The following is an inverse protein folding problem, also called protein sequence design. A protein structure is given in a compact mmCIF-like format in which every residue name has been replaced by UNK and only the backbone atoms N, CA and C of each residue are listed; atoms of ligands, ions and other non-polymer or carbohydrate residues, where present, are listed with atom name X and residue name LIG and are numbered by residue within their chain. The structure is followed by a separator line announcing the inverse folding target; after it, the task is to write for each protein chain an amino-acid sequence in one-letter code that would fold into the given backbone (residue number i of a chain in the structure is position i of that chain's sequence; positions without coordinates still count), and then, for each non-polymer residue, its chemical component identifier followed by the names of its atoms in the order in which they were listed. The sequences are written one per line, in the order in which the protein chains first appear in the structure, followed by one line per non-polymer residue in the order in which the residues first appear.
data_IF_525196926509
#
_entry.id   IF_525196926509
#
_cell.length_a   1.000
_cell.length_b   1.000
_cell.length_c   1.000
_cell.angle_alpha   90.00
_cell.angle_beta   90.00
_cell.angle_gamma   90.00
#
_symmetry.space_group_name_H-M   'P 1'
#
loop_
_entity.id
_entity.type
_entity.pdbx_description
1 polymer ?
#
# COMPACT_ATOMS: atom_id res chain seq x y z
N UNK A 1 -13.29 24.07 1.57
CA UNK A 1 -11.95 22.92 1.85
C UNK A 1 -12.50 22.04 1.45
N UNK A 2 -11.44 21.17 0.95
CA UNK A 2 -11.67 19.80 0.25
C UNK A 2 -12.15 18.92 1.83
N UNK A 3 -12.83 17.59 1.70
CA UNK A 3 -13.03 16.76 3.10
C UNK A 3 -11.96 16.09 3.33
N UNK A 4 -11.65 16.38 4.67
CA UNK A 4 -10.57 15.30 5.29
C UNK A 4 -10.83 13.76 4.92
N UNK A 5 -9.69 13.14 4.27
CA UNK A 5 -9.27 11.84 4.37
C UNK A 5 -8.80 11.10 5.24
N UNK A 6 -9.15 9.63 5.15
CA UNK A 6 -8.44 9.11 6.04
C UNK A 6 -8.25 7.76 5.61
N UNK A 7 -6.96 7.61 6.28
CA UNK A 7 -6.52 6.14 6.35
C UNK A 7 -6.75 5.20 7.72
N UNK A 8 -8.01 4.91 7.62
CA UNK A 8 -8.55 3.89 8.76
C UNK A 8 -9.17 5.18 10.04
N UNK A 9 -8.14 5.67 11.30
CA UNK A 9 -8.81 6.45 12.07
C UNK A 9 -8.15 7.73 11.49
N UNK A 10 -6.85 7.59 11.33
CA UNK A 10 -5.84 8.22 10.81
C UNK A 10 -6.09 9.78 10.02
N UNK A 11 -6.01 10.81 9.78
CA UNK A 11 -6.24 12.03 8.95
C UNK A 11 -5.30 12.08 7.92
N UNK A 12 -5.32 11.86 6.72
CA UNK A 12 -3.91 11.68 5.99
C UNK A 12 -4.15 12.88 4.61
N UNK A 13 -5.07 13.92 4.61
CA UNK A 13 -5.08 15.00 3.42
C UNK A 13 -4.19 15.43 3.07
N UNK A 14 -3.13 15.72 3.93
CA UNK A 14 -2.05 16.08 3.22
C UNK A 14 -0.63 15.74 2.69
N UNK A 15 -0.98 13.97 3.18
CA UNK A 15 -0.12 12.96 2.30
C UNK A 15 -0.52 12.54 1.60
N UNK A 16 -1.76 13.18 1.18
CA UNK A 16 -2.63 12.62 -0.71
C UNK A 16 -1.91 13.32 -1.37
N UNK A 17 -1.84 12.45 -2.60
CA UNK A 17 -1.01 13.58 -4.09
C UNK A 17 -1.96 12.88 -5.17
N UNK A 18 -2.91 11.91 -4.92
CA UNK A 18 -3.80 11.84 -5.86
C UNK A 18 -4.93 11.12 -5.74
N UNK A 19 -5.89 11.24 -6.38
CA UNK A 19 -7.46 11.58 -6.06
C UNK A 19 -8.20 10.78 -6.59
N UNK A 20 -8.98 9.41 -6.53
CA UNK A 20 -9.66 8.96 -7.74
C UNK A 20 -11.28 8.87 -7.34
N UNK A 21 -12.23 7.80 -7.98
CA UNK A 21 -14.01 8.60 -7.54
C UNK A 21 -13.74 7.90 -6.75
N UNK A 22 -12.84 6.35 -6.11
CA UNK A 22 -12.97 5.67 -5.39
C UNK A 22 -11.86 5.57 -4.00
N UNK A 23 -10.89 5.75 -4.76
CA UNK A 23 -9.43 5.82 -4.04
C UNK A 23 -8.65 6.92 -3.79
N UNK A 24 -7.51 6.78 -3.45
CA UNK A 24 -6.57 7.72 -3.63
C UNK A 24 -5.33 7.02 -3.32
N UNK A 25 -4.06 8.18 -3.36
CA UNK A 25 -2.89 7.69 -3.22
C UNK A 25 -2.30 8.76 -2.07
N UNK A 26 -1.20 8.39 -1.61
CA UNK A 26 -0.77 8.77 -0.10
C UNK A 26 1.15 8.28 -0.11
N UNK A 27 1.69 9.06 0.40
CA UNK A 27 3.30 8.76 0.62
C UNK A 27 2.89 8.37 1.90
N UNK A 28 4.29 7.27 2.21
CA UNK A 28 3.94 6.28 3.16
C UNK A 28 4.83 7.19 4.06
N UNK A 29 4.47 6.71 5.48
CA UNK A 29 5.05 7.45 6.65
C UNK A 29 6.56 6.73 6.94
N UNK A 30 6.75 5.44 6.84
CA UNK A 30 7.70 4.48 6.64
C UNK A 30 7.93 3.77 5.56
N UNK A 31 8.58 4.57 4.17
CA UNK A 31 9.25 3.78 3.23
C UNK A 31 10.29 3.18 3.12
N UNK A 32 9.81 2.00 2.44
CA UNK A 32 10.88 1.14 1.91
C UNK A 32 12.38 1.48 1.55
N UNK A 33 12.15 2.16 0.29
CA UNK A 33 12.86 3.19 -0.52
C UNK A 33 12.27 4.43 -0.31
N UNK A 34 12.75 5.04 -1.11
CA UNK A 34 12.52 6.22 -2.39
C UNK A 34 11.01 5.93 -2.94
N UNK A 35 10.49 6.05 -3.27
CA UNK A 35 9.17 6.55 -4.28
C UNK A 35 8.07 5.33 -3.84
N UNK A 36 8.65 4.76 -2.79
CA UNK A 36 7.35 3.86 -2.03
C UNK A 36 5.84 4.78 -1.39
N UNK A 37 4.93 4.13 -2.07
CA UNK A 37 3.55 5.11 -1.81
C UNK A 37 2.15 4.01 -1.93
N UNK A 38 1.10 4.26 -1.40
CA UNK A 38 0.25 3.39 -0.69
C UNK A 38 -1.23 4.15 -1.85
N UNK A 39 -1.39 2.80 -2.53
CA UNK A 39 -2.92 2.96 -2.48
C UNK A 39 -4.18 2.67 -1.90
N UNK A 40 -4.94 3.13 -1.55
CA UNK A 40 -6.03 3.18 -0.29
C UNK A 40 -7.89 3.51 -1.07
N UNK A 41 -8.77 2.53 -0.54
CA UNK A 41 -9.99 2.89 -1.13
C UNK A 41 -10.36 3.95 -0.07
N UNK A 42 -10.95 5.08 -0.23
CA UNK A 42 -11.90 5.96 0.19
C UNK A 42 -12.48 5.65 1.37
N UNK A 43 -13.32 4.22 1.17
CA UNK A 43 -14.76 3.95 2.03
C UNK A 43 -13.60 3.25 2.95
N UNK A 44 -13.64 4.06 4.18
CA UNK A 44 -12.69 2.98 5.83
C UNK A 44 -12.88 2.11 6.12
N UNK A 45 -14.40 1.23 5.86
CA UNK A 45 -14.86 0.17 6.55
C UNK A 45 -14.15 -1.03 5.58
N UNK A 46 -13.34 -0.71 4.35
CA UNK A 46 -12.72 -1.89 3.22
C UNK A 46 -11.46 -2.45 4.44
N UNK A 47 -11.42 -3.34 5.01
CA UNK A 47 -10.20 -3.70 5.46
C UNK A 47 -9.63 -4.45 4.53
N UNK A 48 -10.49 -5.41 3.97
CA UNK A 48 -9.55 -6.56 2.55
C UNK A 48 -10.05 -6.49 1.39
N UNK A 49 -9.31 -7.10 0.42
CA UNK A 49 -9.97 -6.88 -0.87
C UNK A 49 -11.22 -7.55 -1.20
N UNK A 50 -11.40 -8.62 -0.45
CA UNK A 50 -13.04 -8.78 -0.61
C UNK A 50 -14.21 -8.35 -0.73
N UNK A 51 -14.01 -6.93 0.34
CA UNK A 51 -14.99 -6.00 1.02
C UNK A 51 -15.46 -4.73 -0.24
N UNK A 52 -14.60 -4.84 -1.41
CA UNK A 52 -14.68 -3.65 -2.29
C UNK A 52 -16.26 -4.40 -2.99
N UNK A 53 -16.70 -3.23 -3.54
CA UNK A 53 -17.74 -3.26 -4.72
C UNK A 53 -16.92 -3.85 -6.12
N UNK A 54 -17.60 -3.94 -6.82
CA UNK A 54 -17.44 -3.88 -8.41
C UNK A 54 -16.64 -2.85 -8.77
N UNK A 55 -17.10 -1.48 -8.55
CA UNK A 55 -17.11 -0.48 -9.01
C UNK A 55 -15.48 -0.03 -8.09
N UNK A 56 -16.09 0.32 -7.07
CA UNK A 56 -14.56 0.05 -6.04
C UNK A 56 -13.08 -0.82 -6.47
N UNK A 57 -13.40 -2.00 -7.09
CA UNK A 57 -12.53 -2.78 -7.19
C UNK A 57 -11.49 -2.04 -8.99
N UNK A 58 -12.32 -2.16 -9.64
CA UNK A 58 -12.79 -1.38 -11.41
C UNK A 58 -11.78 0.13 -10.70
N UNK A 59 -11.98 0.68 -10.23
CA UNK A 59 -11.39 1.88 -9.91
C UNK A 59 -10.00 1.71 -9.19
N UNK A 60 -9.83 1.03 -8.32
CA UNK A 60 -8.82 0.71 -7.57
C UNK A 60 -7.63 -0.28 -7.83
N UNK A 61 -8.13 -0.99 -8.83
CA UNK A 61 -6.75 -1.75 -9.83
C UNK A 61 -6.42 -0.56 -11.15
N UNK A 62 -7.26 0.35 -11.76
CA UNK A 62 -7.16 1.42 -12.54
C UNK A 62 -6.00 2.49 -11.58
N UNK A 63 -6.33 2.63 -10.58
CA UNK A 63 -5.48 3.52 -10.20
C UNK A 63 -3.34 2.66 -9.50
N UNK A 64 -3.88 1.93 -9.03
CA UNK A 64 -2.76 0.81 -9.04
C UNK A 64 -1.97 0.50 -10.56
N UNK A 65 -2.45 0.34 -11.82
CA UNK A 65 -1.88 0.38 -12.53
C UNK A 65 -0.99 1.90 -13.55
N UNK A 66 -2.38 3.04 -12.94
CA UNK A 66 -2.02 4.58 -12.88
C UNK A 66 -0.36 4.67 -12.07
N UNK A 67 -0.90 4.55 -11.27
CA UNK A 67 0.79 4.49 -9.85
C UNK A 67 1.47 4.18 -10.31
N UNK A 68 1.69 2.89 -10.45
CA UNK A 68 2.75 1.82 -10.74
C UNK A 68 3.30 2.11 -12.35
N UNK A 69 2.98 2.70 -13.47
CA UNK A 69 3.74 3.45 -14.68
C UNK A 69 4.01 4.81 -14.27
N UNK A 70 3.20 5.60 -13.22
CA UNK A 70 3.81 6.42 -12.88
C UNK A 70 5.38 6.94 -11.75
N UNK A 71 5.14 6.05 -10.66
CA UNK A 71 6.21 5.85 -10.25
C UNK A 71 7.73 4.86 -10.87
N UNK A 72 7.61 3.88 -11.76
CA UNK A 72 8.16 3.23 -12.29
C UNK A 72 9.00 4.27 -13.05
N UNK A 73 8.28 5.59 -13.85
CA UNK A 73 8.78 6.28 -14.75
C UNK A 73 9.87 7.40 -14.00
N UNK A 74 9.39 7.88 -12.73
CA UNK A 74 9.68 8.74 -12.24
C UNK A 74 10.53 9.22 -11.38
N UNK A 75 10.92 7.39 -10.72
CA UNK A 75 12.02 6.88 -10.14
C UNK A 75 12.96 6.49 -10.75
N UNK A 76 12.77 6.21 -11.93
CA UNK A 76 13.58 5.49 -13.18
C UNK A 76 14.29 4.18 -12.69
N UNK A 77 12.62 3.16 -12.35
CA UNK A 77 12.67 2.00 -11.54
C UNK A 77 13.08 0.65 -12.71
N UNK A 78 14.24 0.29 -12.44
CA UNK A 78 13.99 -1.17 -13.46
C UNK A 78 12.92 -1.94 -13.05
N UNK A 79 12.00 -2.18 -11.79
CA UNK A 79 10.98 -3.05 -11.92
C UNK A 79 10.83 -2.68 -10.62
N UNK A 80 9.08 -3.27 -10.26
CA UNK A 80 8.22 -2.65 -8.91
C UNK A 80 7.54 -4.03 -7.65
N UNK A 81 7.47 -3.88 -6.87
CA UNK A 81 6.73 -4.94 -6.28
C UNK A 81 5.65 -4.09 -5.91
N UNK A 82 4.79 -4.96 -6.54
CA UNK A 82 3.16 -4.48 -6.15
C UNK A 82 2.48 -5.40 -4.61
N UNK A 83 1.92 -4.61 -3.77
CA UNK A 83 2.01 -5.93 -2.69
C UNK A 83 0.57 -5.66 -2.39
N UNK A 84 -0.29 -6.68 -2.10
CA UNK A 84 -1.19 -6.35 -1.29
C UNK A 84 -1.30 -7.23 0.46
N UNK A 85 -0.78 -6.68 1.61
CA UNK A 85 -1.08 -7.47 2.57
C UNK A 85 -2.29 -7.68 3.36
N UNK A 86 -3.11 -8.91 2.81
CA UNK A 86 -4.55 -8.74 2.74
C UNK A 86 -4.76 -9.58 4.03
N UNK A 87 -4.61 -8.81 5.21
CA UNK A 87 -5.31 -9.33 6.82
C UNK A 87 -3.99 -9.54 7.51
N UNK A 88 -4.30 -9.20 8.91
CA UNK A 88 -2.80 -9.45 9.71
C UNK A 88 -1.79 -10.24 9.72
N UNK A 89 -2.09 -11.51 9.45
CA UNK A 89 -1.31 -12.73 9.04
C UNK A 89 -0.47 -12.23 8.07
N UNK A 90 -0.80 -11.87 6.69
CA UNK A 90 -0.22 -11.33 5.75
C UNK A 90 0.18 -10.11 5.98
N UNK A 91 0.68 -9.58 7.31
CA UNK A 91 1.35 -8.33 7.77
C UNK A 91 0.65 -6.87 7.82
N UNK A 92 -0.32 -7.51 7.49
CA UNK A 92 -1.40 -6.02 7.42
C UNK A 92 -0.79 -5.51 8.93
N UNK A 93 -0.46 -3.62 9.17
CA UNK A 93 -0.76 -3.01 9.99
C UNK A 93 -1.60 -1.93 10.36
N UNK A 94 -2.00 -1.70 9.40
CA UNK A 94 -3.50 -0.90 9.43
C UNK A 94 -4.36 -1.66 8.53
N UNK A 95 -5.85 -1.43 9.81
CA UNK A 95 -7.12 -2.15 9.21
C UNK A 95 -7.81 -1.54 8.32
N UNK A 96 -7.40 -1.26 6.81
CA UNK A 96 -7.99 -0.65 6.05
C UNK A 96 -6.95 -1.26 4.83
N UNK A 97 -7.58 -1.74 3.56
CA UNK A 97 -7.13 -2.59 2.90
C UNK A 97 -6.32 -1.08 1.65
N UNK A 98 -4.91 -1.49 1.98
CA UNK A 98 -3.96 -0.89 0.95
C UNK A 98 -3.06 -1.46 0.21
N UNK A 99 -2.27 -1.14 -1.53
CA UNK A 99 -2.03 -1.95 -1.97
C UNK A 99 -0.65 -0.94 -1.62
N UNK A 100 0.53 -1.54 -1.62
CA UNK A 100 2.44 -0.82 -1.81
C UNK A 100 2.43 -1.25 -3.22
N UNK A 101 3.27 0.48 -3.43
CA UNK A 101 3.91 0.61 -4.81
C UNK A 101 5.14 0.76 -4.24
N UNK A 102 6.13 -0.17 -4.96
CA UNK A 102 7.42 0.00 -4.05
C UNK A 102 8.80 -0.41 -5.63
N UNK A 103 9.14 0.45 -5.99
CA UNK A 103 10.35 0.78 -7.07
C UNK A 103 11.64 -0.25 -6.58
N UNK A 104 11.91 -0.56 -7.80
CA UNK A 104 13.23 -1.86 -7.54
C UNK A 104 14.21 -1.76 -8.73
N UNK A 105 15.64 -1.67 -7.84
CA UNK A 105 16.37 -1.52 -9.18
C UNK A 105 17.43 -2.56 -9.26
N UNK A 106 18.01 -2.91 -10.50
CA UNK A 106 18.90 -4.37 -10.63
C UNK A 106 19.64 -4.77 -9.34
N UNK A 107 20.55 -3.85 -9.06
CA UNK A 107 21.58 -4.14 -7.74
C UNK A 107 20.75 -4.33 -6.66
N UNK A 108 19.71 -3.78 -6.60
CA UNK A 108 19.30 -4.64 -5.24
C UNK A 108 18.19 -6.25 -5.48
N UNK A 109 19.16 -7.05 -5.74
CA UNK A 109 18.30 -8.04 -6.33
C UNK A 109 17.95 -9.38 -5.29
N UNK A 110 17.26 -8.56 -3.79
CA UNK A 110 16.92 -9.40 -3.02
C UNK A 110 15.55 -10.71 -3.87
N UNK A 111 14.65 -10.60 -4.92
CA UNK A 111 13.71 -11.21 -5.26
C UNK A 111 13.59 -12.46 -4.27
N UNK A 112 13.76 -13.61 -4.56
CA UNK A 112 12.57 -14.89 -4.06
C UNK A 112 12.80 -14.87 -2.67
N UNK A 113 13.44 -13.74 -1.94
CA UNK A 113 14.08 -14.12 0.11
C UNK A 113 12.95 -14.74 0.70
N UNK A 114 11.65 -13.83 -0.21
CA UNK A 114 10.48 -13.87 0.93
C UNK A 114 10.04 -15.53 0.80
N UNK A 115 9.69 -16.29 -0.52
CA UNK A 115 9.74 -17.61 -0.54
C UNK A 115 10.84 -18.31 0.51
N UNK A 116 11.87 -18.52 0.45
CA UNK A 116 13.05 -19.13 0.94
C UNK A 116 12.25 -19.07 2.57
N UNK A 117 12.25 -18.26 2.61
CA UNK A 117 11.76 -17.71 4.21
C UNK A 117 9.98 -18.47 4.40
N UNK A 118 9.25 -18.28 3.32
CA UNK A 118 7.70 -18.86 3.22
C UNK A 118 7.87 -21.06 3.54
N UNK A 119 9.48 -21.06 2.49
CA UNK A 119 9.57 -22.41 2.28
C UNK A 119 10.31 -23.39 3.63
N UNK A 120 11.25 -22.53 4.05
CA UNK A 120 12.12 -22.93 5.09
C UNK A 120 11.20 -23.08 6.32
N UNK A 121 10.19 -22.62 6.34
CA UNK A 121 8.77 -23.72 7.33
C UNK A 121 8.11 -25.10 6.61
N UNK A 122 8.66 -26.20 7.78
CA UNK A 122 8.16 -27.59 7.58
C UNK A 122 6.94 -27.96 7.16
N UNK A 123 5.70 -26.89 8.13
CA UNK A 123 4.57 -26.93 7.70
C UNK A 123 4.33 -27.68 9.46
N UNK A 124 5.03 -28.12 10.40
CA UNK A 124 4.74 -29.19 10.95
C UNK A 124 4.01 -28.61 12.46
N UNK A 125 3.60 -27.18 12.24
CA UNK A 125 2.85 -26.35 13.36
C UNK A 125 1.71 -25.84 12.50
N UNK A 126 1.63 -26.31 11.22
CA UNK A 126 0.19 -25.18 10.87
C UNK A 126 -1.02 -25.41 11.26
N UNK A 127 -1.35 -26.65 11.94
CA UNK A 127 -2.47 -27.36 12.58
C UNK A 127 -2.82 -26.58 14.07
N UNK A 128 -1.62 -26.42 14.47
CA UNK A 128 -1.42 -26.17 16.41
C UNK A 128 -1.97 -25.12 15.96
N UNK A 129 -1.16 -23.66 14.93
CA UNK A 129 -1.57 -22.57 14.46
C UNK A 129 -2.34 -21.82 14.22
N UNK A 130 -2.92 -23.20 13.48
CA UNK A 130 -4.50 -22.74 13.07
C UNK A 130 -5.68 -22.66 14.33
N UNK A 131 -5.10 -24.10 15.04
CA UNK A 131 -6.16 -24.32 15.73
C UNK A 131 -6.05 -23.05 17.42
N UNK A 132 -4.79 -22.75 17.25
CA UNK A 132 -4.50 -21.89 18.23
C UNK A 132 -5.22 -20.51 17.56
N UNK A 133 -5.02 -20.17 16.59
CA UNK A 133 -6.04 -18.80 15.67
C UNK A 133 -7.61 -18.85 15.70
N UNK A 134 -8.21 -20.69 16.08
CA UNK A 134 -9.62 -20.86 16.31
C UNK A 134 -9.94 -20.48 17.68
N UNK A 135 -9.43 -21.10 18.76
CA UNK A 135 -9.30 -20.71 20.07
C UNK A 135 -9.10 -19.60 20.43
N UNK A 136 -8.12 -18.80 20.33
CA UNK A 136 -7.76 -17.29 20.64
C UNK A 136 -9.00 -15.95 20.56
N UNK A 137 -10.62 -16.89 20.45
CA UNK A 137 -11.31 -16.00 20.11
C UNK A 137 -11.04 -14.81 18.41
N UNK A 138 -10.41 -15.04 17.79
CA UNK A 138 -9.53 -15.15 16.83
C UNK A 138 -9.42 -13.53 16.61
N UNK A 139 -10.45 -12.86 16.82
CA UNK A 139 -10.32 -10.91 16.40
C UNK A 139 -9.77 -10.39 17.74
N UNK A 140 -9.65 -11.31 18.83
CA UNK A 140 -9.00 -10.37 20.31
C UNK A 140 -7.84 -11.03 20.51
N UNK A 141 -7.15 -11.69 20.19
CA UNK A 141 -5.61 -12.04 20.38
C UNK A 141 -5.07 -11.54 20.01
N UNK A 142 -5.57 -10.39 19.13
CA UNK A 142 -4.98 -9.90 17.49
C UNK A 142 -3.95 -8.89 18.18
N UNK A 143 -3.45 -8.37 19.41
CA UNK A 143 -2.45 -7.39 19.85
C UNK A 143 -1.31 -8.00 19.95
N UNK A 144 -1.38 -9.03 20.62
CA UNK A 144 -0.01 -10.07 21.37
C UNK A 144 1.57 -10.55 20.09
N UNK A 145 0.92 -10.72 18.76
CA UNK A 145 1.06 -11.31 17.63
C UNK A 145 1.52 -10.63 16.71
N UNK A 146 1.49 -9.34 16.85
CA UNK A 146 2.22 -8.16 15.55
C UNK A 146 3.27 -8.04 16.32
N UNK A 147 4.33 -8.23 16.03
CA UNK A 147 5.98 -8.17 16.00
C UNK A 147 6.07 -6.54 15.64
N UNK A 148 6.78 -5.62 16.50
CA UNK A 148 7.25 -4.44 16.56
C UNK A 148 7.35 -4.02 15.63
N UNK A 149 7.20 -3.10 14.55
CA UNK A 149 7.91 -2.31 13.55
C UNK A 149 8.95 -2.59 13.68
N UNK A 150 10.14 -2.88 12.47
CA UNK A 150 11.43 -2.54 12.44
C UNK A 150 12.25 -1.09 12.63
N UNK A 151 13.65 -1.42 12.86
CA UNK A 151 14.38 -0.16 13.39
C UNK A 151 14.37 1.16 12.25
N UNK A 152 13.36 1.61 11.56
CA UNK A 152 12.45 2.42 10.96
C UNK A 152 12.43 3.66 11.20
N UNK A 153 12.42 4.77 10.59
CA UNK A 153 12.37 6.05 11.54
C UNK A 153 11.08 7.06 10.71
N UNK A 154 10.35 7.45 11.65
CA UNK A 154 9.17 7.92 10.72
C UNK A 154 9.94 9.10 10.39
N UNK A 155 8.64 9.35 8.74
CA UNK A 155 8.96 10.76 8.21
C UNK A 155 8.46 12.04 9.15
N UNK A 156 8.64 13.22 9.39
CA UNK A 156 8.06 14.07 9.63
C UNK A 156 6.44 14.59 9.01
N UNK A 157 5.74 15.14 9.47
CA UNK A 157 4.80 15.38 8.59
C UNK A 157 4.87 16.65 7.20
N UNK A 158 5.63 17.21 7.85
CA UNK A 158 6.23 18.72 6.82
C UNK A 158 6.76 18.01 5.86
N UNK A 159 7.66 16.87 5.81
CA UNK A 159 8.39 16.30 4.40
C UNK A 159 7.47 15.53 3.84
N UNK A 160 6.44 14.31 4.36
CA UNK A 160 5.72 14.00 3.86
C UNK A 160 4.36 14.77 2.88
N UNK A 161 4.03 16.20 3.48
CA UNK A 161 3.97 17.28 2.99
C UNK A 161 4.09 17.68 1.29
N UNK A 162 5.33 17.81 1.43
CA UNK A 162 6.14 18.32 0.57
C UNK A 162 6.47 17.41 -0.29
N UNK A 163 6.47 16.49 -0.10
CA UNK A 163 6.99 14.68 -0.98
C UNK A 163 5.44 14.92 -2.07
N UNK A 164 4.24 14.82 -0.85
CA UNK A 164 3.09 14.64 -1.71
C UNK A 164 2.58 15.70 -2.66
N UNK A 165 2.87 17.21 -2.51
CA UNK A 165 2.85 18.07 -3.35
C UNK A 165 3.70 18.28 -4.56
N UNK A 166 5.18 17.99 -4.52
CA UNK A 166 5.77 17.35 -5.04
C UNK A 166 5.26 16.53 -6.35
N UNK A 167 4.79 15.01 -6.06
CA UNK A 167 4.50 13.90 -6.50
C UNK A 167 3.13 14.51 -7.53
N UNK A 168 1.99 15.51 -6.49
CA UNK A 168 1.32 15.75 -7.42
C UNK A 168 1.37 16.40 -8.96
N UNK A 169 2.16 17.39 -8.67
CA UNK A 169 2.77 17.76 -9.45
C UNK A 169 3.35 17.36 -11.09
N UNK A 170 4.27 16.32 -10.57
CA UNK A 170 4.92 15.44 -11.39
C UNK A 170 3.44 14.41 -12.07
N UNK A 171 2.77 13.94 -11.35
CA UNK A 171 2.05 13.22 -11.51
C UNK A 171 0.97 14.12 -13.37
N UNK A 172 0.79 15.31 -12.33
CA UNK A 172 -0.03 16.05 -13.41
C UNK A 172 0.90 16.26 -14.70
N UNK A 173 2.31 16.16 -14.86
CA UNK A 173 3.00 16.42 -15.51
C UNK A 173 3.17 15.10 -17.03
N UNK A 174 3.35 14.10 -15.80
CA UNK A 174 3.27 12.74 -16.63
C UNK A 174 1.96 12.79 -17.23
N UNK A 175 0.57 12.39 -16.49
CA UNK A 175 -0.17 12.29 -17.08
C UNK A 175 -0.33 13.06 -18.86
N UNK A 176 0.09 14.29 -18.47
CA UNK A 176 -0.51 15.73 -19.80
C UNK A 176 0.83 15.19 -20.87
N UNK A 177 1.94 14.28 -20.27
CA UNK A 177 3.11 13.83 -21.53
C UNK A 177 2.25 12.34 -22.29
N UNK A 178 1.69 11.70 -21.41
CA UNK A 178 1.51 10.74 -21.57
C UNK A 178 -0.07 10.24 -21.70
N UNK A 179 -0.64 10.79 -22.88
CA UNK A 179 -2.26 11.23 -23.21
C UNK A 179 -2.80 9.42 -22.73
N UNK A 180 -1.90 8.45 -23.27
CA UNK A 180 -2.95 6.76 -23.43
C UNK A 180 -3.33 6.98 -21.96
N UNK A 181 -2.34 6.83 -20.80
CA UNK A 181 -2.53 7.44 -19.28
C UNK A 181 -4.10 7.95 -18.91
N UNK A 182 -4.80 8.64 -19.79
CA UNK A 182 -6.30 9.01 -19.26
C UNK A 182 -7.06 7.24 -19.40
N UNK A 183 -6.82 6.26 -20.05
CA UNK A 183 -7.60 4.96 -19.58
C UNK A 183 -7.53 4.39 -18.71
N UNK A 184 -6.82 5.03 -17.60
CA UNK A 184 -7.43 4.78 -15.68
C UNK A 184 -7.67 5.63 -15.33
N UNK A 185 -7.85 6.90 -15.61
CA UNK A 185 -8.43 7.97 -15.11
C UNK A 185 -9.88 8.68 -15.71
N UNK A 186 -10.58 7.68 -14.59
CA UNK A 186 -12.44 7.74 -14.77
C UNK A 186 -12.63 9.23 -14.82
#
# INVERSE_FOLDING_TARGET
MSSPIYFSKFIVTDQVFYVSKFCYALVNLKPLVPGHVLIVPLRTSVQNLSQLSKEESSDFFNTVQLMQNFIYHTYQADAMNIAIQDGPEAGQSVPHLHTHIIPRYRLNNIGDQIYNKLDSWDGSEWEKRRETYLSANGRMGRKELAKPEDQRVERTAEVMKKEAITLNEKLQNYITQNPDMKKWID
#
